data_IF_577217552238
#
_entry.id   IF_577217552238
#
_cell.length_a   1.000
_cell.length_b   1.000
_cell.length_c   1.000
_cell.angle_alpha   90.00
_cell.angle_beta   90.00
_cell.angle_gamma   90.00
#
_symmetry.space_group_name_H-M   'P 1'
#
loop_
_entity.id
_entity.type
_entity.pdbx_description
1 polymer ?
#
# COMPACT_ATOMS: atom_id res chain seq x y z
N UNK A 1 -26.00 -5.08 -12.32
CA UNK A 1 -24.29 -5.85 -13.02
C UNK A 1 -23.39 -4.97 -12.99
N UNK A 2 -23.72 -4.19 -13.39
CA UNK A 2 -22.78 -2.92 -13.40
C UNK A 2 -21.76 -2.54 -12.17
N UNK A 3 -22.43 -2.49 -10.75
CA UNK A 3 -21.82 -2.26 -9.74
C UNK A 3 -21.06 -3.01 -9.66
N UNK A 4 -21.20 -4.87 -9.91
CA UNK A 4 -20.06 -6.03 -9.17
C UNK A 4 -19.40 -5.89 -10.13
N UNK A 5 -19.32 -5.40 -11.31
CA UNK A 5 -18.35 -5.68 -12.73
C UNK A 5 -17.21 -4.26 -11.95
N UNK A 6 -17.75 -3.29 -10.83
CA UNK A 6 -16.87 -2.07 -10.47
C UNK A 6 -16.18 -2.50 -9.57
N UNK A 7 -16.98 -3.32 -8.69
CA UNK A 7 -15.68 -3.90 -7.56
C UNK A 7 -14.68 -4.99 -7.74
N UNK A 8 -15.27 -6.00 -8.82
CA UNK A 8 -14.28 -6.95 -9.05
C UNK A 8 -13.56 -5.85 -10.04
N UNK A 9 -13.54 -4.91 -10.73
CA UNK A 9 -12.20 -4.57 -11.23
C UNK A 9 -11.62 -3.70 -10.04
N UNK A 10 -12.14 -2.90 -9.23
CA UNK A 10 -11.31 -2.22 -7.89
C UNK A 10 -10.84 -3.17 -7.13
N UNK A 11 -11.10 -4.80 -6.88
CA UNK A 11 -10.70 -5.96 -6.13
C UNK A 11 -9.19 -6.02 -7.16
N UNK A 12 -9.93 -6.40 -8.52
CA UNK A 12 -8.46 -6.63 -9.60
C UNK A 12 -7.07 -5.77 -9.26
N UNK A 13 -7.22 -4.46 -9.23
CA UNK A 13 -6.23 -3.32 -9.44
C UNK A 13 -6.13 -3.32 -7.85
N UNK A 14 -6.54 -4.24 -6.35
CA UNK A 14 -5.55 -4.46 -5.31
C UNK A 14 -5.04 -5.38 -5.18
N UNK A 15 -5.51 -6.87 -5.94
CA UNK A 15 -4.87 -8.01 -6.10
C UNK A 15 -3.32 -7.57 -6.30
N UNK A 16 -3.19 -7.15 -7.94
CA UNK A 16 -2.71 -6.64 -8.44
C UNK A 16 -1.24 -5.38 -7.46
N UNK A 17 -2.05 -4.98 -6.83
CA UNK A 17 -1.29 -4.18 -6.26
C UNK A 17 -0.43 -4.71 -4.92
N UNK A 18 -0.97 -5.97 -4.53
CA UNK A 18 -0.98 -6.43 -3.22
C UNK A 18 0.58 -7.39 -4.09
N UNK A 19 0.29 -8.58 -4.94
CA UNK A 19 1.57 -8.66 -5.83
C UNK A 19 2.46 -7.72 -6.32
N UNK A 20 2.44 -6.81 -7.00
CA UNK A 20 4.14 -5.90 -6.37
C UNK A 20 4.41 -5.17 -5.59
N UNK A 21 3.49 -4.86 -4.38
CA UNK A 21 4.47 -4.54 -2.90
C UNK A 21 5.10 -6.01 -2.41
N UNK A 22 4.07 -7.05 -2.58
CA UNK A 22 5.06 -8.52 -2.07
C UNK A 22 6.10 -8.47 -2.50
N UNK A 23 6.17 -8.52 -4.25
CA UNK A 23 7.45 -8.40 -4.76
C UNK A 23 8.30 -7.19 -4.40
N UNK A 24 8.00 -6.09 -4.00
CA UNK A 24 8.84 -5.00 -4.08
C UNK A 24 9.68 -5.06 -2.58
N UNK A 25 9.16 -5.74 -1.46
CA UNK A 25 9.97 -6.24 -0.50
C UNK A 25 11.40 -6.45 -0.67
N UNK A 26 11.30 -7.57 -1.59
CA UNK A 26 13.01 -8.26 -2.07
C UNK A 26 13.57 -7.41 -2.44
N UNK A 27 13.20 -5.92 -3.47
CA UNK A 27 13.52 -5.21 -3.94
C UNK A 27 14.20 -4.21 -2.87
N UNK A 28 13.58 -4.14 -1.84
CA UNK A 28 13.68 -2.82 -0.67
C UNK A 28 14.97 -3.32 0.29
N UNK A 29 14.87 -4.76 0.38
CA UNK A 29 16.01 -5.64 0.84
C UNK A 29 17.16 -5.66 0.51
N UNK A 30 17.22 -5.53 -1.51
CA UNK A 30 18.16 -5.64 -1.80
C UNK A 30 18.79 -4.14 -2.09
N UNK A 31 18.18 -3.29 -2.36
CA UNK A 31 18.43 -2.10 -2.22
C UNK A 31 19.21 -1.50 -1.14
N UNK A 32 18.83 -2.02 -0.06
CA UNK A 32 19.25 -1.69 1.14
C UNK A 32 20.66 -1.89 1.62
N UNK A 33 21.35 -2.68 0.41
CA UNK A 33 22.81 -2.86 0.86
C UNK A 33 24.19 -2.20 0.39
N UNK A 34 23.53 -0.94 -0.65
CA UNK A 34 23.70 0.10 -0.86
C UNK A 34 23.10 1.31 -0.07
N UNK A 35 22.07 1.67 0.06
CA UNK A 35 21.87 2.70 0.67
C UNK A 35 20.96 2.84 1.97
N UNK A 36 21.10 4.11 2.77
CA UNK A 36 20.44 4.08 3.82
C UNK A 36 18.84 3.90 3.40
N UNK A 37 17.93 3.65 4.39
CA UNK A 37 16.38 3.80 4.23
C UNK A 37 15.93 5.05 4.14
N UNK A 38 16.27 5.94 4.59
CA UNK A 38 15.92 7.53 4.95
C UNK A 38 16.28 7.40 2.62
N UNK A 39 17.48 7.72 2.23
CA UNK A 39 17.99 8.01 0.85
C UNK A 39 17.14 7.14 -0.29
N UNK A 40 16.85 5.63 -0.07
CA UNK A 40 16.41 4.92 -0.51
C UNK A 40 15.00 5.58 -0.73
N UNK A 41 14.27 5.78 0.44
CA UNK A 41 12.71 6.11 0.17
C UNK A 41 12.73 7.39 -0.44
N UNK A 42 13.75 8.47 -0.32
CA UNK A 42 13.57 9.35 -1.38
C UNK A 42 13.69 9.81 -2.70
N UNK A 43 14.93 8.68 -2.95
CA UNK A 43 15.04 8.20 -4.38
C UNK A 43 14.25 7.47 -4.74
N UNK A 44 13.30 6.49 -4.83
CA UNK A 44 12.24 6.25 -5.11
C UNK A 44 10.79 6.58 -5.22
N UNK A 45 10.77 7.35 -4.20
CA UNK A 45 10.06 8.25 -4.65
C UNK A 45 9.88 9.28 -5.37
N UNK A 46 11.09 9.98 -5.19
CA UNK A 46 11.13 11.07 -6.80
C UNK A 46 11.19 10.19 -8.30
N UNK A 47 11.48 9.18 -8.41
CA UNK A 47 11.28 8.18 -9.16
C UNK A 47 9.80 7.96 -9.69
N UNK A 48 9.23 7.81 -8.75
CA UNK A 48 7.45 7.38 -8.70
C UNK A 48 6.78 8.64 -9.07
N UNK A 49 7.29 9.93 -8.38
CA UNK A 49 6.94 11.19 -9.31
C UNK A 49 7.02 11.55 -10.47
N UNK A 50 8.23 11.23 -11.04
CA UNK A 50 8.51 11.64 -11.94
C UNK A 50 8.03 10.70 -12.73
N UNK A 51 8.22 9.02 -12.78
CA UNK A 51 7.21 8.52 -13.86
C UNK A 51 5.58 8.92 -14.17
N UNK A 52 5.18 9.00 -12.94
CA UNK A 52 3.59 9.55 -13.19
C UNK A 52 3.77 10.89 -14.65
N UNK A 53 4.44 11.37 -14.24
CA UNK A 53 4.22 13.37 -15.27
C UNK A 53 4.06 12.47 -16.54
N UNK A 54 4.50 11.85 -17.46
CA UNK A 54 4.01 11.30 -18.40
C UNK A 54 2.18 11.01 -18.60
N UNK A 55 2.20 10.36 -17.73
CA UNK A 55 1.01 9.92 -17.92
C UNK A 55 -0.15 11.09 -16.88
N UNK A 56 0.38 12.01 -16.23
CA UNK A 56 -0.57 12.64 -16.23
C UNK A 56 -0.71 13.98 -17.75
N UNK A 57 0.14 13.80 -18.22
CA UNK A 57 -0.03 14.79 -19.54
C UNK A 57 -0.30 14.02 -20.46
N UNK A 58 -0.36 12.82 -20.70
CA UNK A 58 -1.31 12.25 -21.55
C UNK A 58 -2.69 12.17 -21.85
N UNK A 59 -2.95 11.90 -19.99
CA UNK A 59 -4.83 12.18 -19.79
C UNK A 59 -4.99 12.89 -20.23
N UNK A 60 -3.98 14.10 -19.69
CA UNK A 60 -4.82 15.67 -19.60
C UNK A 60 -4.79 16.00 -21.57
N UNK A 61 -4.35 15.37 -22.14
CA UNK A 61 -4.52 15.60 -23.94
C UNK A 61 -5.78 14.79 -24.44
N UNK A 62 -5.93 13.69 -23.71
CA UNK A 62 -7.34 12.46 -24.14
C UNK A 62 -8.49 13.66 -23.63
N UNK A 63 -8.55 13.80 -22.57
CA UNK A 63 -9.16 15.01 -21.83
C UNK A 63 -10.16 16.41 -22.36
N UNK A 64 -9.01 16.94 -23.36
CA UNK A 64 -9.10 18.07 -24.01
C UNK A 64 -10.26 17.99 -24.87
N UNK A 65 -10.48 17.10 -25.54
CA UNK A 65 -11.80 16.49 -26.57
C UNK A 65 -12.70 16.25 -26.33
N UNK A 66 -13.11 15.66 -24.75
CA UNK A 66 -14.45 15.57 -24.25
C UNK A 66 -15.15 16.91 -23.50
N UNK A 67 -16.77 16.57 -23.78
CA UNK A 67 -17.06 17.68 -22.89
C UNK A 67 -17.11 17.22 -21.36
N UNK A 68 -16.95 18.15 -20.46
CA UNK A 68 -16.82 18.29 -19.53
C UNK A 68 -17.76 17.72 -19.02
N UNK A 69 -17.88 16.27 -18.50
CA UNK A 69 -19.33 15.78 -17.94
C UNK A 69 -19.67 16.33 -16.61
N UNK A 70 -21.09 16.87 -16.44
CA UNK A 70 -22.10 17.57 -15.78
C UNK A 70 -21.76 17.10 -13.77
N UNK A 71 -20.39 17.23 -14.04
CA UNK A 71 -20.22 16.74 -11.80
C UNK A 71 -19.85 18.52 -11.68
N UNK A 72 -20.56 18.53 -10.17
CA UNK A 72 -20.29 19.59 -9.55
C UNK A 72 -18.71 20.44 -10.11
N UNK A 73 -19.09 21.98 -10.79
CA UNK A 73 -17.96 22.84 -11.13
C UNK A 73 -17.41 23.12 -10.46
N UNK A 74 -16.42 22.66 -9.76
CA UNK A 74 -15.45 23.39 -8.74
C UNK A 74 -14.47 23.84 -9.21
N UNK A 75 -14.53 25.38 -9.05
CA UNK A 75 -13.76 26.13 -9.39
C UNK A 75 -12.26 26.12 -9.35
N UNK A 76 -11.47 26.10 -10.69
CA UNK A 76 -10.16 25.63 -11.13
C UNK A 76 -9.41 25.84 -9.62
N UNK A 77 -9.24 27.12 -8.75
CA UNK A 77 -8.21 27.10 -7.41
C UNK A 77 -8.61 26.16 -6.42
N UNK A 78 -10.32 25.74 -6.04
CA UNK A 78 -10.52 25.29 -5.04
C UNK A 78 -10.29 23.80 -5.22
N UNK A 79 -10.26 23.46 -6.50
CA UNK A 79 -9.52 22.07 -7.17
C UNK A 79 -8.29 21.47 -6.70
N UNK A 80 -7.57 23.00 -7.49
CA UNK A 80 -5.92 22.68 -6.68
C UNK A 80 -5.57 22.50 -5.62
N UNK A 81 -6.43 23.76 -4.89
CA UNK A 81 -5.74 23.77 -3.54
C UNK A 81 -6.33 21.94 -2.66
N UNK A 82 -7.93 21.77 -3.15
CA UNK A 82 -8.24 20.49 -2.90
C UNK A 82 -6.98 19.17 -3.09
N UNK A 83 -6.47 19.18 -4.07
CA UNK A 83 -5.65 18.23 -4.77
C UNK A 83 -4.37 18.30 -3.75
N UNK A 84 -3.64 19.72 -3.31
CA UNK A 84 -2.70 19.82 -3.18
C UNK A 84 -2.98 19.56 -1.31
N UNK A 85 -4.31 20.15 -0.65
CA UNK A 85 -4.14 19.30 0.83
C UNK A 85 -4.19 17.62 0.91
N UNK A 86 -5.13 16.86 0.00
CA UNK A 86 -4.94 15.66 0.30
C UNK A 86 -3.77 14.98 -0.46
N UNK A 87 -2.82 15.63 -1.14
CA UNK A 87 -1.61 14.78 -1.58
C UNK A 87 -0.61 15.09 -0.63
N UNK A 88 -0.68 16.30 0.13
CA UNK A 88 -0.10 16.44 1.18
C UNK A 88 -0.20 15.62 2.79
N UNK A 89 -1.49 15.30 2.84
CA UNK A 89 -2.09 14.28 3.86
C UNK A 89 -1.62 13.02 3.48
N UNK A 90 -1.61 12.72 2.12
CA UNK A 90 -1.85 10.77 1.80
C UNK A 90 -0.11 11.06 1.89
N UNK A 91 0.62 12.08 1.39
CA UNK A 91 2.35 12.13 1.30
C UNK A 91 2.82 11.94 2.49
N UNK A 92 2.60 12.78 3.87
CA UNK A 92 3.21 13.03 4.93
C UNK A 92 2.86 11.88 5.35
N UNK A 93 1.82 10.83 5.48
CA UNK A 93 1.08 9.60 5.87
C UNK A 93 1.86 8.42 4.91
N UNK A 94 2.30 8.32 4.09
CA UNK A 94 2.64 7.39 2.80
C UNK A 94 4.39 7.80 3.27
N UNK A 95 4.73 8.94 3.25
CA UNK A 95 6.36 9.31 3.57
C UNK A 95 6.64 8.59 4.95
N UNK A 96 5.91 9.01 6.02
CA UNK A 96 6.06 8.52 7.51
C UNK A 96 6.24 6.70 7.34
N UNK A 97 5.15 6.19 6.52
CA UNK A 97 5.03 4.69 7.08
C UNK A 97 6.11 3.98 6.01
N UNK A 98 6.51 4.55 4.63
CA UNK A 98 7.61 4.14 3.97
C UNK A 98 8.91 4.42 5.17
N UNK A 99 9.49 5.24 5.74
CA UNK A 99 10.40 5.45 5.95
C UNK A 99 10.46 4.46 7.53
N UNK A 100 9.35 4.19 7.92
CA UNK A 100 9.14 3.36 8.96
C UNK A 100 9.62 1.79 8.61
N UNK A 101 8.90 1.47 8.09
CA UNK A 101 9.10 0.15 7.03
C UNK A 101 10.51 0.07 6.64
N UNK A 102 10.94 0.83 5.87
CA UNK A 102 12.60 0.68 5.21
C UNK A 102 13.39 0.51 6.10
N UNK A 103 13.31 1.56 7.40
CA UNK A 103 13.85 1.51 8.52
C UNK A 103 14.03 0.13 9.26
N UNK A 104 13.05 -0.59 9.71
CA UNK A 104 12.67 -1.75 10.06
C UNK A 104 12.65 -3.00 9.52
N UNK A 105 12.89 -2.98 8.29
CA UNK A 105 13.66 -3.92 7.12
C UNK A 105 15.34 -3.93 6.99
N UNK A 106 16.22 -3.24 7.87
CA UNK A 106 17.42 -3.14 7.91
C UNK A 106 17.41 -4.65 8.93
N UNK A 107 16.91 -5.01 9.59
CA UNK A 107 16.80 -6.21 10.51
C UNK A 107 15.71 -7.39 10.34
N UNK A 108 14.95 -6.97 9.51
CA UNK A 108 13.72 -8.15 9.25
C UNK A 108 13.84 -8.47 8.11
N UNK A 109 13.18 -9.41 7.78
CA UNK A 109 13.85 -10.44 6.70
C UNK A 109 12.27 -9.70 5.63
N UNK A 110 12.34 -9.96 4.07
CA UNK A 110 11.22 -9.41 3.63
C UNK A 110 9.97 -10.47 3.87
N UNK A 111 9.58 -11.19 3.82
CA UNK A 111 8.40 -12.31 4.59
C UNK A 111 7.84 -11.78 5.74
N UNK A 112 8.88 -11.11 6.62
CA UNK A 112 8.49 -10.72 7.89
C UNK A 112 7.85 -9.40 7.94
N UNK A 113 8.73 -8.80 7.19
CA UNK A 113 8.40 -6.97 6.96
C UNK A 113 7.11 -7.31 6.08
N UNK A 114 6.85 -7.76 5.32
CA UNK A 114 5.22 -8.46 4.42
C UNK A 114 4.38 -8.27 5.51
N UNK A 115 4.62 -9.38 6.67
CA UNK A 115 3.17 -9.75 7.28
C UNK A 115 3.32 -8.21 8.38
N UNK A 116 4.30 -7.98 8.72
CA UNK A 116 4.08 -6.83 10.20
C UNK A 116 3.33 -6.00 9.57
N UNK A 117 3.62 -5.42 8.48
CA UNK A 117 3.60 -4.30 7.26
C UNK A 117 1.39 -4.81 7.01
N UNK A 118 1.43 -5.81 6.69
CA UNK A 118 -0.05 -5.92 6.59
C UNK A 118 -0.70 -6.23 7.90
N UNK A 119 -1.00 -5.91 8.81
CA UNK A 119 -1.26 -5.58 10.24
C UNK A 119 -2.37 -4.83 9.90
N UNK A 120 -2.07 -4.02 9.67
CA UNK A 120 -3.09 -3.13 8.90
C UNK A 120 -4.43 -3.51 8.48
N UNK A 121 -4.40 -5.11 7.87
CA UNK A 121 -6.24 -5.84 7.71
C UNK A 121 -7.00 -5.79 9.51
N UNK A 122 -5.92 -5.30 10.50
CA UNK A 122 -6.87 -5.44 11.75
C UNK A 122 -7.01 -3.78 12.00
N UNK A 123 -6.04 -3.22 12.18
CA UNK A 123 -6.07 -1.76 12.55
C UNK A 123 -7.01 -0.88 11.27
N UNK A 124 -7.20 -1.01 10.12
CA UNK A 124 -8.10 -0.21 9.44
C UNK A 124 -9.38 -0.82 9.69
N UNK A 125 -10.08 -2.35 9.81
CA UNK A 125 -11.32 -2.78 10.43
C UNK A 125 -11.74 -1.70 12.05
N UNK A 126 -10.32 -1.73 12.48
CA UNK A 126 -10.86 -1.54 14.14
C UNK A 126 -11.13 -0.26 14.33
N UNK A 127 -10.41 0.81 13.81
CA UNK A 127 -10.40 2.59 13.27
C UNK A 127 -11.64 2.72 12.36
N UNK A 128 -11.78 1.81 11.53
CA UNK A 128 -13.68 1.93 10.68
C UNK A 128 -14.63 1.84 11.60
N UNK A 129 -14.44 1.30 12.61
CA UNK A 129 -15.45 1.01 13.40
C UNK A 129 -15.77 2.20 14.45
N UNK A 130 -14.48 3.09 14.90
CA UNK A 130 -14.48 4.26 15.35
C UNK A 130 -14.72 5.48 14.38
N UNK A 131 -14.85 5.54 13.47
CA UNK A 131 -15.32 6.08 11.87
C UNK A 131 -17.27 5.56 11.78
N UNK A 132 -17.61 4.81 12.25
CA UNK A 132 -19.05 4.67 12.65
C UNK A 132 -19.37 3.18 11.45
N UNK A 133 -18.35 2.67 11.03
CA UNK A 133 -18.15 1.53 10.08
C UNK A 133 -19.05 0.51 10.82
N UNK A 134 -19.48 -0.41 9.89
CA UNK A 134 -19.48 -1.49 10.78
C UNK A 134 -19.54 -2.90 9.78
N UNK A 135 -18.10 -3.28 10.44
CA UNK A 135 -18.00 -4.68 9.76
C UNK A 135 -18.72 -5.88 9.93
N UNK A 136 -19.58 -6.66 9.31
CA UNK A 136 -20.18 -7.50 9.40
C UNK A 136 -19.22 -8.81 9.85
N UNK A 137 -19.90 -9.85 10.61
CA UNK A 137 -19.39 -11.27 10.79
C UNK A 137 -18.15 -11.95 9.54
N UNK A 138 -18.11 -11.78 8.60
CA UNK A 138 -17.51 -12.41 7.54
C UNK A 138 -15.81 -12.05 7.38
N UNK A 139 -16.39 -10.03 7.39
CA UNK A 139 -15.27 -9.73 7.44
C UNK A 139 -14.13 -9.82 8.79
N UNK A 140 -14.38 -9.54 10.03
CA UNK A 140 -14.22 -10.15 11.43
C UNK A 140 -13.37 -11.47 11.26
N UNK A 141 -14.33 -12.69 10.52
CA UNK A 141 -13.62 -14.04 10.38
C UNK A 141 -12.77 -14.07 9.32
N UNK A 142 -12.83 -13.34 8.60
CA UNK A 142 -11.35 -13.10 7.49
C UNK A 142 -10.36 -12.61 7.99
N UNK A 143 -10.24 -11.39 9.16
CA UNK A 143 -9.53 -10.89 9.22
C UNK A 143 -8.67 -11.43 10.64
N UNK A 144 -9.06 -12.62 11.59
CA UNK A 144 -8.48 -13.72 12.25
C UNK A 144 -7.80 -14.41 11.29
N UNK A 145 -8.91 -15.14 10.01
CA UNK A 145 -8.29 -16.22 9.29
C UNK A 145 -6.92 -15.49 8.54
N UNK A 146 -6.96 -14.46 8.34
CA UNK A 146 -5.88 -13.44 7.83
C UNK A 146 -4.43 -13.38 8.40
N UNK A 147 -4.87 -13.38 10.05
CA UNK A 147 -4.02 -13.03 11.08
C UNK A 147 -3.40 -13.81 11.25
N UNK A 148 -4.05 -15.51 11.66
CA UNK A 148 -3.21 -16.28 11.18
C UNK A 148 -2.53 -16.97 10.18
N UNK A 149 -3.00 -16.53 9.55
CA UNK A 149 -2.27 -16.79 8.00
C UNK A 149 -0.92 -16.19 8.01
N UNK A 150 -0.70 -15.11 8.11
CA UNK A 150 0.27 -14.28 7.75
C UNK A 150 0.96 -14.57 9.01
N UNK A 151 0.47 -14.86 10.02
CA UNK A 151 1.65 -15.37 11.64
C UNK A 151 2.01 -16.61 10.99
N UNK A 152 2.00 -17.69 10.25
CA UNK A 152 2.29 -18.71 9.56
C UNK A 152 3.38 -18.50 8.86
N UNK A 153 2.72 -17.49 7.92
CA UNK A 153 4.09 -17.20 7.29
C UNK A 153 5.21 -16.50 7.22
N UNK A 154 5.18 -15.99 8.91
CA UNK A 154 6.66 -14.93 9.25
C UNK A 154 6.91 -15.37 10.56
N UNK A 155 6.10 -16.15 11.34
CA UNK A 155 6.87 -15.88 12.57
C UNK A 155 7.39 -17.12 12.69
N UNK A 156 8.73 -17.38 12.71
CA UNK A 156 9.67 -18.62 12.73
C UNK A 156 9.93 -19.15 14.35
N UNK A 157 9.76 -19.86 14.82
CA UNK A 157 9.67 -20.41 16.40
C UNK A 157 11.38 -20.07 16.88
N UNK A 158 11.24 -19.46 17.74
CA UNK A 158 12.40 -18.82 18.40
C UNK A 158 12.91 -17.41 18.08
N UNK A 159 12.15 -16.97 17.45
CA UNK A 159 12.50 -15.19 17.12
C UNK A 159 11.70 -14.43 18.04
N UNK A 160 12.39 -13.82 18.61
CA UNK A 160 11.84 -12.77 19.46
C UNK A 160 11.47 -11.64 18.61
N UNK A 161 11.06 -10.35 19.21
CA UNK A 161 10.30 -9.11 18.29
C UNK A 161 11.67 -8.31 18.69
N UNK A 162 12.41 -8.16 17.47
CA UNK A 162 13.25 -6.93 17.13
C UNK A 162 12.81 -5.77 17.31
N UNK A 163 14.04 -4.59 17.46
CA UNK A 163 13.47 -3.10 17.34
C UNK A 163 12.72 -2.79 16.44
N UNK A 164 13.65 -3.68 14.72
CA UNK A 164 13.05 -3.47 13.42
C UNK A 164 11.46 -4.11 13.15
N UNK A 165 11.14 -5.09 13.83
CA UNK A 165 9.66 -5.67 13.87
C UNK A 165 8.95 -4.34 14.34
N UNK A 166 9.16 -3.65 15.37
CA UNK A 166 8.55 -2.45 16.09
C UNK A 166 8.49 -1.33 15.31
N UNK A 167 9.41 -1.32 14.42
CA UNK A 167 9.32 -0.20 13.75
C UNK A 167 8.61 -0.94 12.49
N UNK A 168 8.53 -1.80 11.73
CA UNK A 168 7.40 -2.12 10.65
C UNK A 168 5.94 -2.34 11.46
N UNK A 169 5.49 -2.46 12.64
CA UNK A 169 4.70 -2.10 13.34
C UNK A 169 3.75 -1.04 13.59
N UNK A 170 4.62 -0.28 13.53
CA UNK A 170 4.39 1.30 13.32
C UNK A 170 3.77 1.83 12.36
N UNK A 171 4.78 1.29 11.16
CA UNK A 171 4.26 1.42 10.03
C UNK A 171 2.84 1.28 9.53
N UNK A 172 2.51 -0.19 9.88
CA UNK A 172 1.54 -0.72 9.85
C UNK A 172 0.49 0.12 10.35
N UNK A 173 0.46 1.05 11.72
CA UNK A 173 -0.28 1.67 11.84
C UNK A 173 -0.64 3.27 10.74
N UNK A 174 0.43 3.42 10.49
CA UNK A 174 0.49 4.61 9.59
C UNK A 174 -0.21 4.58 8.35
N UNK A 175 -0.11 2.97 7.04
CA UNK A 175 -0.15 2.64 6.68
C UNK A 175 -2.26 2.90 6.48
N UNK A 176 -2.29 2.52 7.78
CA UNK A 176 -3.69 2.05 8.15
C UNK A 176 -4.73 3.46 7.93
N UNK A 177 -3.74 4.60 8.80
CA UNK A 177 -4.20 6.00 8.62
C UNK A 177 -4.14 6.67 7.30
N UNK A 178 -3.20 6.02 6.36
CA UNK A 178 -2.92 6.41 5.03
C UNK A 178 -4.03 5.71 4.54
N UNK A 179 -4.44 4.33 4.32
CA UNK A 179 -5.46 3.74 3.36
C UNK A 179 -6.92 4.00 3.81
N UNK A 180 -7.30 4.65 4.85
CA UNK A 180 -8.48 5.83 5.69
C UNK A 180 -8.53 6.72 4.43
N UNK A 181 -7.28 7.89 5.02
CA UNK A 181 -7.33 8.99 4.39
C UNK A 181 -7.88 8.70 2.89
N UNK A 182 -7.23 8.08 1.97
CA UNK A 182 -7.21 7.77 0.82
C UNK A 182 -9.04 7.26 0.66
N UNK A 183 -9.54 6.68 1.40
CA UNK A 183 -10.99 6.37 0.84
C UNK A 183 -12.04 7.72 1.80
N UNK A 184 -11.62 8.83 1.96
CA UNK A 184 -11.65 9.99 2.48
C UNK A 184 -11.80 11.21 1.48
N UNK A 185 -10.46 10.99 0.45
CA UNK A 185 -10.48 11.76 -0.42
C UNK A 185 -11.49 11.90 -1.61
N UNK A 186 -11.55 13.03 -1.95
CA UNK A 186 -13.54 12.98 -2.65
C UNK A 186 -13.16 12.98 -4.24
N UNK A 187 -14.44 12.02 -5.21
CA UNK A 187 -14.22 11.54 -6.10
C UNK A 187 -13.30 12.47 -7.31
N UNK A 188 -13.99 13.47 -7.22
CA UNK A 188 -13.38 15.08 -8.10
C UNK A 188 -11.95 15.40 -7.86
N UNK A 189 -11.44 14.71 -6.67
CA UNK A 189 -9.79 14.70 -7.19
C UNK A 189 -9.20 13.57 -7.79
N UNK A 190 -8.37 13.94 -9.10
CA UNK A 190 -7.89 12.86 -9.70
C UNK A 190 -6.42 12.12 -9.19
N UNK A 191 -6.69 10.91 -9.17
CA UNK A 191 -6.30 9.86 -8.22
C UNK A 191 -4.76 9.88 -8.92
N UNK A 192 -4.43 10.11 -9.94
CA UNK A 192 -2.83 9.73 -10.59
C UNK A 192 -2.28 11.30 -10.04
N UNK A 193 -2.97 12.31 -10.35
CA UNK A 193 -2.26 13.63 -9.43
C UNK A 193 -1.94 13.47 -8.43
N UNK A 194 -3.07 12.93 -7.67
CA UNK A 194 -3.02 12.50 -6.06
C UNK A 194 -1.78 12.14 -6.18
N UNK A 195 -1.28 10.83 -6.58
CA UNK A 195 -0.41 9.90 -6.37
C UNK A 195 0.88 11.10 -6.35
N UNK A 196 0.95 11.64 -7.65
CA UNK A 196 2.46 12.65 -8.11
C UNK A 196 2.42 13.05 -6.67
N UNK A 197 1.60 14.21 -6.15
CA UNK A 197 1.92 15.22 -5.41
C UNK A 197 2.38 14.43 -3.91
N UNK A 198 1.56 12.84 -3.56
CA UNK A 198 1.99 12.82 -2.36
C UNK A 198 3.29 11.75 -2.30
N UNK A 199 3.96 11.12 -3.71
CA UNK A 199 5.33 10.76 -3.56
C UNK A 199 6.52 12.24 -3.84
N UNK A 200 5.39 13.52 -3.99
CA UNK A 200 6.81 14.55 -4.11
C UNK A 200 6.58 14.98 -2.43
N UNK A 201 5.49 14.64 -1.83
CA UNK A 201 5.85 14.94 -0.20
C UNK A 201 6.62 14.14 0.69
N UNK A 202 6.66 12.70 -0.06
CA UNK A 202 6.98 11.82 0.79
C UNK A 202 8.85 11.98 0.39
N UNK A 203 8.52 12.22 -0.94
CA UNK A 203 10.55 12.50 -1.08
C UNK A 203 11.14 13.24 -0.72
N UNK A 204 10.21 14.41 -0.31
CA UNK A 204 10.50 15.77 0.45
C UNK A 204 11.20 15.44 1.75
N UNK A 205 10.45 15.00 2.42
CA UNK A 205 9.53 14.26 3.69
C UNK A 205 11.35 13.12 4.28
N UNK A 206 11.10 12.27 3.49
CA UNK A 206 11.94 11.38 3.28
C UNK A 206 13.87 11.91 2.80
N UNK A 207 14.10 13.05 2.00
CA UNK A 207 15.09 13.97 1.68
C UNK A 207 15.66 14.55 2.78
N UNK A 208 14.97 15.14 3.57
CA UNK A 208 15.22 16.17 4.58
C UNK A 208 15.88 15.15 5.98
N UNK A 209 15.32 13.76 6.41
CA UNK A 209 15.54 12.79 7.26
C UNK A 209 16.98 12.36 6.61
N UNK A 210 17.38 12.16 5.47
CA UNK A 210 18.43 11.15 4.72
C UNK A 210 19.76 12.30 4.77
N UNK A 211 19.36 13.65 4.30
CA UNK A 211 20.25 14.71 4.87
C UNK A 211 20.89 14.74 6.56
N UNK A 212 19.89 14.62 7.16
CA UNK A 212 19.99 14.80 8.55
C UNK A 212 21.07 13.40 9.37
N UNK A 213 20.65 12.55 8.81
CA UNK A 213 20.90 11.14 9.50
C UNK A 213 21.82 10.32 9.07
N UNK A 214 21.82 10.11 7.01
CA UNK A 214 22.65 9.84 6.35
C UNK A 214 23.79 10.42 5.55
N UNK A 215 24.55 9.28 5.53
CA UNK A 215 25.77 9.86 4.85
C UNK A 215 25.32 9.23 3.18
N UNK A 216 25.40 9.43 1.95
CA UNK A 216 25.14 8.61 1.12
C UNK A 216 25.93 9.22 -0.18
N UNK A 217 26.35 8.77 -1.39
CA UNK A 217 27.06 9.41 -2.57
C UNK A 217 26.27 8.82 -3.65
N UNK A 218 26.85 9.79 -4.87
CA UNK A 218 25.96 9.48 -5.98
C UNK A 218 26.29 7.83 -6.42
N UNK A 219 26.95 7.27 -6.06
CA UNK A 219 27.65 6.20 -6.41
C UNK A 219 26.68 5.09 -5.77
N UNK A 220 26.63 5.16 -4.59
CA UNK A 220 25.37 4.46 -3.91
C UNK A 220 24.41 4.42 -4.65
N UNK A 221 23.32 5.34 -4.87
CA UNK A 221 22.14 5.42 -5.94
C UNK A 221 22.56 4.58 -6.97
N UNK A 222 23.55 4.93 -7.91
CA UNK A 222 23.68 3.88 -9.20
C UNK A 222 23.67 2.00 -8.58
N UNK A 223 24.72 2.39 -7.51
CA UNK A 223 24.81 0.25 -7.63
C UNK A 223 23.19 -0.12 -7.07
N UNK A 224 22.28 1.16 -6.28
CA UNK A 224 21.06 0.75 -6.22
C UNK A 224 20.27 0.90 -7.05
N UNK A 225 20.35 1.29 -8.54
CA UNK A 225 19.54 1.43 -9.49
C UNK A 225 18.34 0.23 -9.82
N UNK A 226 18.82 -1.08 -10.26
CA UNK A 226 17.49 -2.16 -10.22
C UNK A 226 16.32 -2.16 -8.76
N UNK A 227 16.59 -2.08 -8.08
CA UNK A 227 15.80 -1.71 -7.08
C UNK A 227 14.91 -0.72 -6.97
N UNK A 228 15.99 0.52 -7.28
CA UNK A 228 15.18 1.96 -7.22
C UNK A 228 14.17 2.43 -8.39
N UNK A 229 14.74 1.48 -9.72
CA UNK A 229 13.51 1.91 -10.82
C UNK A 229 12.12 1.03 -10.51
N UNK A 230 12.60 -0.27 -9.79
CA UNK A 230 11.56 -1.35 -9.95
C UNK A 230 10.73 -0.96 -8.41
N UNK A 231 11.64 -0.42 -7.73
CA UNK A 231 10.21 0.01 -6.36
C UNK A 231 9.71 1.78 -6.48
N UNK A 232 10.54 2.53 -7.42
CA UNK A 232 10.10 3.98 -7.80
C UNK A 232 8.95 3.38 -8.75
N UNK A 233 9.12 2.96 -9.40
CA UNK A 233 8.25 3.27 -10.79
C UNK A 233 7.01 2.27 -10.84
N UNK A 234 7.49 0.72 -10.48
CA UNK A 234 6.67 -0.26 -10.64
C UNK A 234 5.62 -0.42 -9.28
N UNK A 235 6.41 -0.04 -8.11
CA UNK A 235 6.10 -0.31 -6.67
C UNK A 235 4.72 0.97 -6.10
N UNK A 236 6.09 2.29 -6.28
CA UNK A 236 5.54 3.64 -6.00
C UNK A 236 4.55 4.26 -6.98
N UNK A 237 4.71 4.75 -8.32
CA UNK A 237 4.29 4.86 -9.72
C UNK A 237 2.73 4.09 -9.40
N UNK A 238 3.02 2.48 -10.22
CA UNK A 238 1.76 1.60 -10.47
C UNK A 238 1.17 1.62 -9.15
N UNK A 239 1.70 0.86 -8.71
CA UNK A 239 1.05 0.19 -7.12
C UNK A 239 0.13 1.15 -6.47
N UNK A 240 0.70 2.18 -5.55
CA UNK A 240 -0.17 3.41 -5.18
C UNK A 240 -0.83 3.77 -6.09
N UNK A 241 -0.84 4.11 -7.19
CA UNK A 241 -2.09 4.54 -8.04
C UNK A 241 -3.39 3.42 -8.14
N UNK A 242 -2.78 2.56 -8.16
CA UNK A 242 -3.72 1.04 -8.72
C UNK A 242 -4.09 1.48 -7.06
N UNK A 243 -3.86 1.22 -6.05
CA UNK A 243 -4.43 1.38 -4.88
C UNK A 243 -5.65 2.34 -4.76
N UNK A 244 -5.29 3.87 -4.84
CA UNK A 244 -6.12 5.17 -5.20
C UNK A 244 -7.48 4.28 -5.90
N UNK A 245 -6.74 3.78 -6.55
CA UNK A 245 -8.18 3.68 -8.25
C UNK A 245 -8.92 2.48 -7.32
N UNK A 246 -7.97 1.46 -7.02
CA UNK A 246 -8.93 0.31 -6.35
C UNK A 246 -9.56 0.43 -5.50
N UNK A 247 -9.81 1.49 -4.36
CA UNK A 247 -10.11 1.62 -2.63
C UNK A 247 -11.37 2.90 -3.28
N UNK A 248 -11.32 3.57 -4.62
CA UNK A 248 -12.93 4.05 -4.90
C UNK A 248 -13.82 3.46 -5.03
N UNK A 249 -13.75 2.12 -4.89
CA UNK A 249 -14.64 1.06 -5.64
C UNK A 249 -15.24 -0.07 -4.42
N UNK A 250 -14.16 -0.09 -3.38
CA UNK A 250 -14.05 -0.85 -2.37
C UNK A 250 -13.60 -0.62 -1.40
N UNK A 251 -14.64 -0.71 -0.67
CA UNK A 251 -14.80 -0.27 1.08
C UNK A 251 -13.47 -0.53 1.60
N UNK A 252 -12.87 -0.02 2.52
CA UNK A 252 -11.29 0.06 2.47
C UNK A 252 -10.99 -1.10 4.03
N UNK A 253 -11.89 -1.48 4.64
CA UNK A 253 -11.68 -2.62 4.83
C UNK A 253 -11.64 -4.00 4.58
N UNK A 254 -12.25 -4.15 3.46
CA UNK A 254 -12.08 -5.38 2.60
C UNK A 254 -10.97 -4.86 1.49
N UNK A 255 -10.35 -3.76 1.05
CA UNK A 255 -9.16 -3.35 0.50
C UNK A 255 -7.73 -3.78 1.28
N UNK A 256 -8.01 -3.75 2.67
CA UNK A 256 -7.12 -4.01 3.68
C UNK A 256 -6.95 -5.31 3.44
N UNK A 257 -8.04 -6.09 3.45
CA UNK A 257 -8.06 -7.49 3.12
C UNK A 257 -7.07 -8.14 1.92
N UNK A 258 -7.73 -7.71 0.85
CA UNK A 258 -6.84 -7.87 -0.23
C UNK A 258 -5.28 -7.62 -0.25
N UNK A 259 -5.18 -6.00 0.22
CA UNK A 259 -4.14 -5.94 0.03
C UNK A 259 -2.70 -6.89 0.76
N UNK A 260 -3.13 -7.23 1.72
CA UNK A 260 -3.07 -8.43 3.36
C UNK A 260 -2.46 -9.29 2.21
N UNK A 261 -2.35 -9.55 0.97
CA UNK A 261 -1.84 -10.65 0.26
C UNK A 261 -0.52 -10.23 0.11
N UNK A 262 -0.32 -9.15 0.00
CA UNK A 262 1.23 -8.87 -0.23
C UNK A 262 2.40 -9.56 0.90
N UNK A 263 1.74 -10.17 1.82
CA UNK A 263 2.58 -10.88 3.15
C UNK A 263 3.03 -12.49 2.05
N UNK A 264 1.82 -12.60 1.52
CA UNK A 264 1.64 -13.97 0.75
C UNK A 264 3.03 -13.84 -0.13
N UNK A 265 2.65 -12.69 -1.59
CA UNK A 265 3.55 -12.47 -2.26
C UNK A 265 5.07 -12.38 -1.86
N UNK A 266 5.25 -11.65 -0.82
CA UNK A 266 6.27 -11.57 -0.64
C UNK A 266 7.71 -12.74 -0.30
N UNK A 267 6.95 -13.64 0.60
CA UNK A 267 6.79 -14.94 0.55
C UNK A 267 7.46 -15.78 -0.21
N UNK A 268 6.69 -15.67 -1.19
CA UNK A 268 6.56 -16.25 -2.83
C UNK A 268 7.71 -15.81 -3.67
N UNK A 269 7.97 -14.16 -3.38
CA UNK A 269 9.05 -13.85 -4.42
C UNK A 269 10.68 -13.70 -3.24
N UNK A 270 10.63 -14.01 -1.87
CA UNK A 270 11.37 -14.59 -0.90
C UNK A 270 12.14 -15.80 -1.43
N UNK A 271 11.18 -16.91 -1.92
CA UNK A 271 11.60 -18.10 -2.13
C UNK A 271 12.02 -18.29 -3.56
N UNK A 272 11.57 -17.55 -4.47
CA UNK A 272 11.73 -17.78 -5.75
C UNK A 272 12.93 -16.81 -6.39
N UNK A 273 12.99 -15.49 -5.82
CA UNK A 273 13.81 -14.95 -6.20
C UNK A 273 15.24 -14.51 -5.56
N UNK A 274 15.45 -15.08 -3.99
CA UNK A 274 16.24 -15.22 -2.50
C UNK A 274 16.61 -16.36 -2.87
N UNK A 275 15.81 -17.52 -3.28
CA UNK A 275 16.15 -18.85 -2.95
C UNK A 275 15.63 -19.99 -1.53
N UNK A 276 15.00 -18.43 -0.36
CA UNK A 276 14.93 -18.85 0.54
C UNK A 276 13.85 -20.03 0.76
N UNK A 277 14.05 -20.93 1.43
CA UNK A 277 13.27 -22.34 1.29
C UNK A 277 11.87 -21.97 1.87
N UNK A 278 10.64 -22.98 1.16
CA UNK A 278 9.68 -22.26 1.81
C UNK A 278 8.88 -23.78 2.41
N UNK A 279 8.53 -23.87 3.69
CA UNK A 279 8.00 -25.01 4.89
C UNK A 279 6.41 -25.03 4.17
N UNK A 280 6.12 -26.32 4.85
CA UNK A 280 4.85 -26.53 4.43
C UNK A 280 4.03 -25.60 5.42
N UNK A 281 4.41 -24.88 6.89
CA UNK A 281 4.09 -23.91 7.71
C UNK A 281 3.71 -23.08 6.78
N UNK A 282 4.60 -22.04 6.17
CA UNK A 282 4.38 -21.39 5.01
C UNK A 282 3.39 -21.20 3.90
N UNK A 283 3.24 -22.51 3.63
CA UNK A 283 2.26 -22.69 2.54
C UNK A 283 1.22 -23.00 3.30
N UNK A 284 0.88 -23.57 4.43
CA UNK A 284 -0.74 -23.78 5.39
C UNK A 284 -0.76 -21.75 5.10
N UNK A 285 -0.24 -20.98 5.75
CA UNK A 285 -0.15 -19.52 6.02
C UNK A 285 -0.75 -18.92 4.33
N UNK A 286 0.01 -19.39 3.61
CA UNK A 286 -0.46 -18.71 2.33
C UNK A 286 -2.10 -18.76 1.85
N UNK A 287 -2.42 -20.42 2.03
CA UNK A 287 -3.97 -20.70 1.72
C UNK A 287 -4.95 -20.40 2.97
N UNK A 288 -4.66 -19.62 4.04
CA UNK A 288 -5.26 -19.55 4.94
C UNK A 288 -5.92 -18.09 4.84
N UNK A 289 -4.48 -16.75 3.90
CA UNK A 289 -4.78 -15.69 3.60
C UNK A 289 -5.50 -15.61 2.11
N UNK A 290 -5.42 -16.37 1.15
CA UNK A 290 -6.02 -16.50 0.48
C UNK A 290 -7.71 -17.00 0.52
N UNK A 291 -7.88 -17.68 1.40
CA UNK A 291 -9.30 -18.21 2.00
C UNK A 291 -9.80 -16.73 2.72
N UNK A 292 -9.00 -15.92 3.29
CA UNK A 292 -9.65 -15.53 4.00
C UNK A 292 -10.27 -14.05 3.58
N UNK A 293 -9.32 -13.48 2.26
CA UNK A 293 -9.81 -12.66 1.21
C UNK A 293 -10.82 -13.08 -0.09
N UNK A 294 -11.08 -14.64 0.24
CA UNK A 294 -11.67 -14.92 -0.78
C UNK A 294 -13.55 -14.58 0.29
N UNK A 295 -13.40 -15.28 1.43
CA UNK A 295 -14.53 -15.17 2.75
C UNK A 295 -14.67 -13.79 2.80
N UNK A 296 -14.02 -12.85 2.64
CA UNK A 296 -14.21 -11.61 2.83
C UNK A 296 -14.95 -10.20 1.68
N UNK A 297 -15.14 -10.93 0.28
CA UNK A 297 -15.32 -11.09 -0.83
C UNK A 297 -16.67 -11.36 -0.98
N UNK A 298 -17.19 -12.65 0.14
CA UNK A 298 -18.36 -13.12 -0.73
C UNK A 298 -19.62 -12.35 -0.48
N UNK A 299 -20.86 -11.86 -1.32
CA UNK A 299 -21.79 -11.21 -0.08
C UNK A 299 -22.33 -11.28 0.26
N UNK A 300 -22.46 -10.25 1.81
CA UNK A 300 -23.10 -10.13 2.55
C UNK A 300 -24.15 -10.41 2.67
N UNK A 301 -25.32 -11.21 3.78
CA UNK A 301 -26.37 -11.09 3.81
C UNK A 301 -26.71 -10.18 4.48
N UNK A 302 -27.46 -8.51 3.65
CA UNK A 302 -27.84 -7.73 4.72
C UNK A 302 -28.91 -7.89 5.53
N UNK A 303 -28.71 -7.30 6.79
CA UNK A 303 -29.66 -7.85 8.18
C UNK A 303 -31.00 -7.78 7.65
N UNK A 304 -31.71 -8.63 7.80
CA UNK A 304 -33.74 -7.93 7.85
C UNK A 304 -33.46 -7.06 8.27
N UNK A 305 -34.48 -5.70 7.87
CA UNK A 305 -34.31 -4.37 8.56
C UNK A 305 -35.64 -4.63 9.08
N UNK A 306 -36.15 -5.21 10.47
CA UNK A 306 -37.73 -5.71 11.35
C UNK A 306 -38.17 -3.97 10.83
N UNK A 307 -39.05 -4.06 9.52
CA UNK A 307 -40.08 -3.05 10.04
C UNK A 307 -41.04 -3.99 11.12
N UNK A 308 -41.26 -2.89 12.00
CA UNK A 308 -41.70 -2.74 12.87
C UNK A 308 -43.42 -1.75 12.37
#
# INVERSE_FOLDING_TARGET
>A
MERNRTQLRGAALLMLTALIWGTAFVAQSVGMDHLGPCAFTAVRNYIGCVALLPVIAFASRLRKGKPEDDGEQVPPAKARKRLALWGAACGLLLGSATLLQQAGMQTASPGKAGFLTALYIVIVPVLGVFLGRRPGLKVWAGVVLALVGAYLLSVKGGEGIATGDLLVIASAVVFSLHILVVDFVPAGVDGVKLSCVQFLVAGLLATVLALLFESFTFSDILAAWVPLLYTGIISSGVGYTLQILGQRTVNPTVASLILSLESVFAVLAGWVLLGQPLSPRELVGCALVFAAVVLAQLPQKKPKVQSE
#
